data_IF_282590454046
#
_entry.id   IF_282590454046
#
_cell.length_a   1.000
_cell.length_b   1.000
_cell.length_c   1.000
_cell.angle_alpha   90.00
_cell.angle_beta   90.00
_cell.angle_gamma   90.00
#
_symmetry.space_group_name_H-M   'P 1'
#
loop_
_entity.id
_entity.type
_entity.pdbx_description
1 polymer ?
#
# COMPACT_ATOMS: atom_id res chain seq x y z
N UNK A 1 -2.28 11.62 2.29
CA UNK A 1 -1.14 13.05 2.17
C UNK A 1 -1.59 13.59 3.69
N UNK A 2 -2.42 13.76 3.69
CA UNK A 2 -2.74 14.04 5.24
C UNK A 2 -2.23 13.39 6.49
N UNK A 3 -2.12 12.68 6.48
CA UNK A 3 -1.86 11.29 7.56
C UNK A 3 -0.30 11.21 7.48
N UNK A 4 0.39 11.73 6.19
CA UNK A 4 1.76 12.07 6.12
C UNK A 4 2.21 13.29 6.79
N UNK A 5 1.30 14.54 6.85
CA UNK A 5 1.61 15.72 6.92
C UNK A 5 1.76 16.62 5.58
N UNK A 6 1.35 16.09 4.58
CA UNK A 6 1.60 16.52 3.54
C UNK A 6 0.60 17.37 2.89
N UNK A 7 0.39 18.59 3.19
CA UNK A 7 -0.96 19.55 3.66
C UNK A 7 -0.89 20.42 2.60
N UNK A 8 -0.09 20.87 1.94
CA UNK A 8 0.33 21.89 0.28
C UNK A 8 -0.38 20.83 -0.67
N UNK A 9 0.54 19.43 -0.53
CA UNK A 9 0.19 18.70 -1.57
C UNK A 9 -1.32 18.10 -1.50
N UNK A 10 -1.89 17.94 -0.30
CA UNK A 10 -3.26 17.63 -0.07
C UNK A 10 -4.13 18.97 -0.75
N UNK A 11 -4.00 19.54 -0.73
CA UNK A 11 -4.59 21.04 -0.91
C UNK A 11 -4.34 21.38 -2.06
N UNK A 12 -3.30 20.97 -3.30
CA UNK A 12 -3.28 21.42 -4.79
C UNK A 12 -4.19 20.03 -5.13
N UNK A 13 -3.94 19.16 -4.49
CA UNK A 13 -5.23 18.17 -5.18
C UNK A 13 -6.41 17.49 -5.00
N UNK A 14 -6.54 18.74 -3.88
CA UNK A 14 -8.53 18.86 -3.96
C UNK A 14 -8.78 20.02 -4.91
N UNK A 15 -8.51 20.93 -4.65
CA UNK A 15 -8.33 21.72 -5.98
C UNK A 15 -8.65 21.34 -7.19
N UNK A 16 -7.79 20.67 -7.13
CA UNK A 16 -7.45 20.25 -8.99
C UNK A 16 -8.63 18.96 -9.01
N UNK A 17 -9.07 18.31 -8.35
CA UNK A 17 -10.07 17.50 -7.83
C UNK A 17 -11.36 18.18 -8.39
N UNK A 18 -11.72 18.88 -7.11
CA UNK A 18 -12.94 20.04 -7.85
C UNK A 18 -13.26 20.51 -8.70
N UNK A 19 -11.98 21.01 -9.43
CA UNK A 19 -12.45 22.08 -10.68
C UNK A 19 -12.38 20.77 -12.16
N UNK A 20 -12.10 19.73 -11.58
CA UNK A 20 -11.94 18.46 -12.32
C UNK A 20 -13.45 18.23 -12.64
N UNK A 21 -14.31 17.92 -11.54
CA UNK A 21 -15.83 17.79 -11.58
C UNK A 21 -16.15 18.87 -12.15
N UNK A 22 -16.26 20.36 -11.42
CA UNK A 22 -16.85 21.32 -12.06
C UNK A 22 -16.76 21.46 -13.41
N UNK A 23 -15.36 21.50 -14.08
CA UNK A 23 -15.38 21.42 -15.62
C UNK A 23 -15.59 20.22 -16.15
N UNK A 24 -16.00 19.50 -15.54
CA UNK A 24 -16.78 18.03 -16.76
C UNK A 24 -18.90 18.42 -16.09
N UNK A 25 -19.07 19.47 -15.63
CA UNK A 25 -20.67 20.06 -15.50
C UNK A 25 -21.06 19.01 -14.57
N UNK A 26 -20.40 18.33 -13.64
CA UNK A 26 -20.95 17.43 -13.06
C UNK A 26 -21.01 17.98 -11.50
N UNK A 27 -22.40 17.72 -10.78
CA UNK A 27 -22.85 17.90 -9.20
C UNK A 27 -23.00 16.79 -8.95
N UNK A 28 -22.43 15.95 -8.47
CA UNK A 28 -22.52 14.14 -7.75
C UNK A 28 -21.33 13.62 -8.31
N UNK A 29 -20.52 12.92 -7.59
CA UNK A 29 -19.17 11.95 -7.98
C UNK A 29 -19.96 11.14 -6.84
N UNK A 30 -19.67 9.68 -7.72
CA UNK A 30 -20.36 8.04 -7.63
C UNK A 30 -19.28 7.41 -7.17
N UNK A 31 -18.47 7.00 -5.91
CA UNK A 31 -17.55 6.50 -5.82
C UNK A 31 -17.88 4.97 -5.70
N UNK A 32 -17.17 4.09 -6.08
CA UNK A 32 -16.41 2.60 -5.45
C UNK A 32 -16.15 2.25 -4.70
N UNK A 33 -14.61 3.03 -4.05
CA UNK A 33 -14.25 3.15 -2.88
C UNK A 33 -14.39 3.66 -1.44
N UNK A 34 -14.75 3.54 -0.32
CA UNK A 34 -14.65 3.82 0.59
C UNK A 34 -13.88 5.31 1.19
N UNK A 35 -13.00 4.61 0.71
CA UNK A 35 -11.43 5.81 0.80
C UNK A 35 -11.94 7.31 0.34
N UNK A 36 -12.53 6.87 -1.19
CA UNK A 36 -12.83 8.14 -2.02
C UNK A 36 -14.12 8.62 -1.51
N UNK A 37 -15.06 7.73 -0.99
CA UNK A 37 -16.40 8.57 -0.20
C UNK A 37 -15.88 9.19 0.41
N UNK A 38 -14.96 8.74 2.06
CA UNK A 38 -14.95 9.59 2.42
C UNK A 38 -14.33 10.95 2.26
N UNK A 39 -13.17 10.56 1.54
CA UNK A 39 -12.76 11.88 1.06
C UNK A 39 -13.56 12.87 0.21
N UNK A 40 -14.72 12.59 -0.88
CA UNK A 40 -15.68 13.49 -1.03
C UNK A 40 -16.71 13.32 -0.49
N UNK A 41 -17.08 12.80 0.54
CA UNK A 41 -18.59 13.13 1.24
C UNK A 41 -18.18 13.67 2.13
N UNK A 42 -17.27 13.66 3.13
CA UNK A 42 -16.50 14.77 4.45
C UNK A 42 -15.13 15.37 4.37
N UNK A 43 -14.14 14.71 3.94
CA UNK A 43 -12.65 14.98 3.92
C UNK A 43 -13.00 16.66 3.16
N UNK A 44 -13.23 16.74 2.43
CA UNK A 44 -13.41 17.31 0.82
C UNK A 44 -14.23 18.70 0.80
N UNK A 45 -14.89 18.86 1.60
CA UNK A 45 -16.31 19.69 2.42
C UNK A 45 -15.39 20.42 3.17
N UNK A 46 -14.79 19.71 4.45
CA UNK A 46 -14.54 20.34 5.46
C UNK A 46 -13.11 21.15 4.91
N UNK A 47 -12.55 20.51 4.03
CA UNK A 47 -11.46 21.43 4.02
C UNK A 47 -11.38 22.44 2.73
N UNK A 48 -12.46 22.53 1.73
CA UNK A 48 -13.38 23.64 1.36
C UNK A 48 -13.84 24.71 2.34
N UNK A 49 -14.37 24.56 2.99
CA UNK A 49 -14.61 25.42 3.64
C UNK A 49 -13.63 25.86 4.88
N UNK A 50 -12.18 25.27 5.81
CA UNK A 50 -11.17 25.79 5.41
C UNK A 50 -10.02 26.68 4.76
N UNK A 51 -10.49 26.94 3.62
CA UNK A 51 -9.63 27.27 2.27
C UNK A 51 -11.03 28.50 1.52
N UNK A 52 -12.23 29.13 2.23
CA UNK A 52 -12.89 29.60 1.83
C UNK A 52 -13.73 28.98 -0.05
N UNK A 53 -12.96 27.89 -0.25
CA UNK A 53 -13.75 27.33 -1.19
C UNK A 53 -15.16 27.10 -1.60
N UNK A 54 -15.87 26.79 -2.38
CA UNK A 54 -17.26 26.63 -3.33
C UNK A 54 -17.07 25.16 -2.89
N UNK A 55 -17.94 24.29 -2.82
CA UNK A 55 -17.76 22.96 -2.66
C UNK A 55 -19.27 22.78 -2.86
N UNK A 56 -19.77 22.45 -3.69
CA UNK A 56 -20.96 22.15 -4.31
C UNK A 56 -21.28 20.62 -4.79
N UNK A 57 -20.51 19.55 -4.75
CA UNK A 57 -20.62 18.36 -5.59
C UNK A 57 -21.41 17.31 -3.99
N UNK A 58 -22.26 16.59 -4.49
CA UNK A 58 -22.69 15.50 -3.55
C UNK A 58 -21.50 14.28 -4.00
N UNK A 59 -21.58 13.09 -2.90
CA UNK A 59 -20.65 12.37 -3.00
C UNK A 59 -22.00 11.14 -2.89
N UNK A 60 -22.02 10.30 -3.34
CA UNK A 60 -22.77 8.90 -3.24
C UNK A 60 -21.23 7.66 -3.38
N UNK A 61 -22.00 6.49 -2.03
CA UNK A 61 -21.34 5.14 -3.10
C UNK A 61 -22.16 4.16 -3.87
N UNK A 62 -21.58 3.66 -4.84
CA UNK A 62 -22.36 2.76 -5.96
C UNK A 62 -23.56 1.80 -5.39
N UNK A 63 -23.28 1.93 -3.79
CA UNK A 63 -24.68 0.62 -3.31
C UNK A 63 -25.51 1.40 -2.62
N UNK A 64 -25.93 2.39 -2.77
CA UNK A 64 -26.64 3.58 -2.31
C UNK A 64 -27.13 4.02 -3.69
N UNK A 65 -26.92 3.99 -4.28
CA UNK A 65 -27.70 4.27 -5.77
C UNK A 65 -28.57 2.82 -6.21
N UNK A 66 -27.44 1.50 -6.08
CA UNK A 66 -27.71 -0.07 -6.95
C UNK A 66 -29.25 -0.19 -5.47
N UNK A 67 -29.01 0.29 -4.03
CA UNK A 67 -29.70 -0.26 -3.29
C UNK A 67 -31.22 0.67 -3.80
N UNK A 68 -30.78 1.99 -3.64
CA UNK A 68 -32.11 2.70 -4.41
C UNK A 68 -33.35 2.44 -5.24
N UNK A 69 -32.37 1.88 -6.25
CA UNK A 69 -33.28 1.52 -7.77
C UNK A 69 -33.60 -0.18 -7.48
N UNK A 70 -33.08 -0.95 -6.37
CA UNK A 70 -33.87 -2.13 -6.11
C UNK A 70 -34.70 -1.91 -5.42
N UNK A 71 -35.13 -0.83 -4.41
CA UNK A 71 -36.59 -0.77 -3.17
C UNK A 71 -37.41 -0.02 -4.42
N UNK A 72 -37.26 0.65 -5.42
CA UNK A 72 -37.67 1.41 -6.29
C UNK A 72 -38.05 0.27 -7.80
N UNK A 73 -37.74 -0.55 -7.18
CA UNK A 73 -38.25 -1.80 -8.64
C UNK A 73 -37.36 -1.63 -9.97
N UNK A 74 -36.39 -0.20 -9.91
CA UNK A 74 -35.44 0.10 -11.50
C UNK A 74 -34.78 -0.87 -11.51
N UNK A 75 -34.31 -1.67 -11.03
CA UNK A 75 -33.22 -2.68 -10.85
C UNK A 75 -33.44 -3.86 -10.33
N UNK A 76 -33.34 -4.76 -11.21
CA UNK A 76 -33.15 -6.32 -10.86
C UNK A 76 -31.86 -7.31 -11.36
N UNK A 77 -31.46 -8.06 -10.31
CA UNK A 77 -30.22 -8.98 -10.70
C UNK A 77 -31.40 -10.24 -11.41
N UNK A 78 -30.92 -11.03 -12.51
CA UNK A 78 -31.89 -11.49 -13.46
C UNK A 78 -30.61 -13.56 -13.12
N UNK A 79 -29.52 -13.39 -12.97
CA UNK A 79 -29.21 -14.63 -12.99
C UNK A 79 -28.79 -15.34 -11.29
N UNK A 80 -29.15 -16.50 -11.01
CA UNK A 80 -28.68 -16.72 -9.51
C UNK A 80 -27.12 -17.09 -9.53
N UNK A 81 -26.52 -16.71 -8.18
CA UNK A 81 -25.21 -17.20 -7.53
C UNK A 81 -25.81 -17.93 -6.66
N UNK A 82 -24.98 -19.16 -6.85
CA UNK A 82 -25.24 -20.34 -5.38
C UNK A 82 -23.77 -19.96 -5.11
N UNK A 83 -24.40 -20.04 -3.70
CA UNK A 83 -22.92 -19.84 -2.59
C UNK A 83 -23.61 -19.33 -1.09
N UNK A 84 -23.08 -19.58 -0.01
CA UNK A 84 -22.56 -18.98 1.27
C UNK A 84 -21.82 -17.62 1.18
N UNK A 85 -22.68 -16.61 1.47
CA UNK A 85 -21.17 -15.29 0.69
C UNK A 85 -21.59 -14.58 2.76
N UNK A 86 -20.85 -13.87 2.98
CA UNK A 86 -20.86 -12.89 3.82
C UNK A 86 -20.10 -11.62 4.04
N UNK A 87 -20.26 -10.75 4.31
CA UNK A 87 -19.60 -9.41 4.26
C UNK A 87 -19.05 -8.49 4.62
N UNK A 88 -17.88 -7.80 4.84
CA UNK A 88 -16.71 -6.90 5.35
C UNK A 88 -17.19 -5.28 5.31
N UNK A 89 -17.49 -5.51 6.60
CA UNK A 89 -18.03 -3.78 6.58
C UNK A 89 -16.81 -3.14 6.86
N UNK A 90 -16.40 -2.13 5.61
CA UNK A 90 -14.89 -1.28 5.71
C UNK A 90 -15.21 -0.48 6.80
N UNK A 91 -13.86 -0.37 7.54
CA UNK A 91 -14.07 1.12 8.49
C UNK A 91 -14.76 2.21 7.96
N UNK A 92 -14.05 3.03 6.64
CA UNK A 92 -14.57 4.02 5.96
C UNK A 92 -16.03 4.30 5.14
N UNK A 93 -16.29 2.98 4.93
CA UNK A 93 -18.12 3.20 4.28
C UNK A 93 -18.89 3.01 5.97
N UNK A 94 -18.74 1.64 6.32
CA UNK A 94 -19.49 1.66 7.61
C UNK A 94 -19.34 2.83 8.89
N UNK A 95 -18.00 2.92 9.79
CA UNK A 95 -17.93 4.06 10.79
C UNK A 95 -17.92 5.00 10.56
N UNK A 96 -17.16 5.69 8.84
CA UNK A 96 -17.19 7.06 8.60
C UNK A 96 -18.71 7.64 7.86
N UNK A 97 -18.82 6.81 6.86
CA UNK A 97 -20.04 7.43 6.06
C UNK A 97 -22.03 6.75 6.43
N UNK A 98 -21.31 6.11 7.37
CA UNK A 98 -22.66 5.44 8.35
C UNK A 98 -23.48 4.58 7.15
N UNK A 99 -22.90 4.10 6.38
CA UNK A 99 -23.88 3.13 5.15
C UNK A 99 -23.54 1.67 5.25
N UNK A 100 -24.60 0.91 6.11
CA UNK A 100 -24.16 -0.70 6.12
C UNK A 100 -25.55 -1.39 5.32
N UNK A 101 -26.44 -0.88 5.29
CA UNK A 101 -27.78 -1.78 4.72
C UNK A 101 -27.73 -2.24 3.41
N UNK A 102 -27.31 -0.80 2.64
CA UNK A 102 -27.22 -0.62 1.12
C UNK A 102 -26.50 -1.31 0.74
N UNK A 103 -24.85 -1.56 0.61
CA UNK A 103 -24.13 -2.76 0.71
C UNK A 103 -25.45 -4.55 0.78
N UNK A 104 -25.75 -4.64 2.13
CA UNK A 104 -26.45 -5.80 2.23
C UNK A 104 -27.95 -5.92 1.46
N UNK A 105 -28.54 -4.91 1.49
CA UNK A 105 -29.45 -4.89 0.47
C UNK A 105 -28.95 -5.23 -1.32
N UNK A 106 -28.13 -5.07 -1.51
CA UNK A 106 -27.68 -5.22 -2.74
C UNK A 106 -27.17 -6.77 -2.61
N UNK A 107 -26.58 -7.24 -1.94
CA UNK A 107 -26.44 -8.77 -1.43
C UNK A 107 -27.30 -9.64 -1.72
N UNK A 108 -28.75 -9.35 -0.79
CA UNK A 108 -29.48 -9.78 -0.53
C UNK A 108 -30.80 -9.97 -2.42
N UNK A 109 -30.58 -8.49 -2.58
CA UNK A 109 -31.27 -8.48 -3.83
C UNK A 109 -30.46 -9.76 -5.03
N UNK A 110 -29.79 -10.56 -5.14
CA UNK A 110 -29.04 -11.34 -6.11
C UNK A 110 -29.52 -12.81 -5.64
N UNK A 111 -30.57 -13.17 -6.83
CA UNK A 111 -31.06 -14.48 -6.88
C UNK A 111 -30.05 -15.55 -6.39
N UNK A 112 -30.52 -16.75 -4.81
CA UNK A 112 -29.75 -17.36 -5.02
C UNK A 112 -28.86 -17.65 -4.26
N UNK A 113 -28.45 -16.39 -3.48
CA UNK A 113 -27.58 -16.19 -2.48
C UNK A 113 -27.75 -16.33 -1.21
N UNK A 114 -26.96 -17.20 -0.54
CA UNK A 114 -27.25 -17.48 1.17
C UNK A 114 -26.49 -16.75 1.67
N UNK A 115 -26.71 -15.35 2.20
CA UNK A 115 -26.48 -14.14 2.81
C UNK A 115 -26.25 -14.38 4.32
N UNK A 116 -25.02 -14.80 5.46
CA UNK A 116 -24.96 -14.56 6.29
C UNK A 116 -24.22 -13.79 6.82
N UNK A 117 -24.69 -13.21 7.85
CA UNK A 117 -23.60 -12.08 8.88
C UNK A 117 -22.56 -12.70 9.46
N UNK A 118 -21.13 -12.11 9.72
CA UNK A 118 -20.10 -12.75 10.27
C UNK A 118 -21.17 -12.23 12.32
N UNK A 119 -19.97 -12.57 13.52
CA UNK A 119 -20.47 -12.53 14.67
C UNK A 119 -20.46 -10.79 15.14
N UNK A 120 -19.03 -10.35 14.22
CA UNK A 120 -18.96 -8.76 14.48
C UNK A 120 -19.01 -8.22 13.36
N UNK A 121 -19.90 -7.23 12.41
CA UNK A 121 -20.96 -6.39 11.95
C UNK A 121 -20.93 -5.18 12.46
N UNK A 122 -21.29 -4.04 11.26
CA UNK A 122 -21.57 -2.75 11.30
C UNK A 122 -20.43 -1.98 11.70
N UNK A 123 -21.12 -1.35 12.95
CA UNK A 123 -20.14 -0.50 14.06
C UNK A 123 -19.05 -1.54 14.35
N UNK A 124 -19.21 -2.56 14.49
CA UNK A 124 -18.21 -3.82 15.84
C UNK A 124 -17.29 -4.30 14.71
N UNK A 125 -17.65 -4.42 13.70
CA UNK A 125 -16.87 -5.14 11.98
C UNK A 125 -15.36 -4.89 12.51
N UNK A 126 -14.69 -5.62 12.47
CA UNK A 126 -13.15 -5.99 12.59
C UNK A 126 -12.42 -5.52 11.26
N UNK A 127 -11.21 -4.72 11.63
CA UNK A 127 -10.25 -4.13 10.24
C UNK A 127 -10.07 -5.13 10.09
N UNK A 128 -9.89 -5.12 8.50
CA UNK A 128 -9.21 -5.96 7.36
C UNK A 128 -7.40 -5.83 7.85
N UNK A 129 -7.05 -5.16 8.90
CA UNK A 129 -5.48 -4.90 8.69
C UNK A 129 -4.95 -3.68 8.58
N UNK A 130 -5.41 -3.30 7.02
CA UNK A 130 -4.53 -2.49 6.18
C UNK A 130 -5.61 -1.18 6.39
N UNK A 131 -4.59 0.18 5.53
CA UNK A 131 -3.39 -0.11 4.87
C UNK A 131 -2.55 0.43 6.07
N UNK A 132 -2.35 1.32 7.46
CA UNK A 132 -1.11 1.73 8.37
C UNK A 132 -0.87 0.66 8.85
N UNK A 133 -1.51 -0.59 9.22
CA UNK A 133 -0.95 -1.52 9.87
C UNK A 133 -0.28 -2.58 9.37
N UNK A 134 -0.41 -2.79 8.33
CA UNK A 134 0.08 -3.07 6.76
C UNK A 134 1.63 -2.75 6.64
N UNK A 135 1.38 -1.41 6.80
CA UNK A 135 2.95 -0.50 6.11
C UNK A 135 3.28 -0.55 7.20
N UNK A 136 2.93 -0.15 8.97
CA UNK A 136 4.15 -0.44 9.84
C UNK A 136 4.45 -1.52 10.15
N UNK A 137 3.77 -2.64 10.01
CA UNK A 137 4.13 -4.15 10.75
C UNK A 137 3.16 -4.81 10.34
N UNK A 138 3.61 -5.48 9.11
CA UNK A 138 3.41 -6.69 8.09
C UNK A 138 2.13 -7.57 8.48
N UNK A 139 3.21 -8.61 9.78
CA UNK A 139 2.87 -9.71 10.20
C UNK A 139 1.75 -9.28 10.85
N UNK A 140 1.39 -8.50 11.73
CA UNK A 140 0.38 -8.28 12.69
C UNK A 140 -1.00 -7.78 11.92
N UNK A 141 -0.61 -6.88 10.49
CA UNK A 141 -1.76 -7.18 9.99
C UNK A 141 -2.32 -8.21 9.16
N UNK A 142 -1.64 -9.36 9.00
CA UNK A 142 -1.84 -10.39 8.75
C UNK A 142 -2.78 -10.93 9.78
N UNK A 143 -2.08 -11.29 11.06
CA UNK A 143 -2.91 -11.29 12.50
C UNK A 143 -4.24 -10.91 12.47
N UNK A 144 -4.55 -9.18 12.21
CA UNK A 144 -5.41 -8.62 12.13
C UNK A 144 -6.74 -8.89 11.24
N UNK A 145 -6.21 -9.39 9.73
CA UNK A 145 -7.22 -9.82 9.04
C UNK A 145 -7.76 -11.76 8.73
N UNK A 146 -6.48 -12.01 9.91
CA UNK A 146 -6.68 -13.72 10.58
C UNK A 146 -8.08 -13.64 11.32
N UNK A 147 -8.19 -12.67 12.37
CA UNK A 147 -8.86 -12.66 12.89
C UNK A 147 -11.11 -12.56 12.51
N UNK A 148 -10.74 -11.48 11.48
CA UNK A 148 -11.91 -11.26 10.60
C UNK A 148 -12.21 -12.49 9.73
N UNK A 149 -11.41 -13.21 8.95
CA UNK A 149 -11.73 -14.50 8.23
C UNK A 149 -11.95 -15.20 8.45
N UNK A 150 -11.60 -15.62 10.08
CA UNK A 150 -12.18 -16.58 10.91
C UNK A 150 -13.39 -16.69 11.57
N UNK A 151 -13.93 -15.70 11.57
CA UNK A 151 -15.50 -15.48 11.47
C UNK A 151 -15.92 -15.68 10.52
N UNK A 152 -15.77 -16.02 9.32
CA UNK A 152 -15.99 -16.05 8.13
C UNK A 152 -16.03 -17.58 7.95
N UNK A 153 -15.31 -18.03 8.21
CA UNK A 153 -15.39 -19.54 8.59
C UNK A 153 -15.85 -20.29 9.32
N UNK A 154 -16.15 -19.58 10.69
CA UNK A 154 -17.05 -20.00 11.85
C UNK A 154 -18.41 -20.38 11.03
N UNK A 155 -19.19 -19.53 10.46
CA UNK A 155 -20.56 -19.30 9.56
C UNK A 155 -20.00 -20.69 8.40
N UNK A 156 -19.18 -20.93 8.14
CA UNK A 156 -19.00 -21.30 7.26
C UNK A 156 -19.28 -21.00 5.39
N UNK A 157 -18.69 -20.02 5.41
CA UNK A 157 -18.59 -19.04 4.47
C UNK A 157 -17.73 -19.33 3.31
N UNK A 158 -18.49 -19.78 1.91
CA UNK A 158 -17.78 -19.80 0.60
C UNK A 158 -17.14 -18.45 0.26
N UNK A 159 -17.26 -17.53 0.91
CA UNK A 159 -17.12 -15.71 -0.21
C UNK A 159 -16.99 -14.51 0.85
N UNK A 160 -16.11 -13.85 1.17
CA UNK A 160 -16.08 -12.76 1.84
C UNK A 160 -16.08 -11.61 1.02
N UNK A 161 -17.29 -11.00 0.41
CA UNK A 161 -17.32 -10.01 -0.16
C UNK A 161 -17.06 -8.37 0.21
N UNK A 162 -16.29 -7.97 0.01
CA UNK A 162 -15.98 -6.26 0.38
C UNK A 162 -16.20 -5.25 -0.67
N UNK A 163 -16.31 -3.67 -0.49
CA UNK A 163 -16.44 -3.01 -1.46
C UNK A 163 -15.33 -2.18 -1.58
N UNK A 164 -14.30 -2.61 -0.46
CA UNK A 164 -12.88 -1.59 -0.49
C UNK A 164 -11.50 -2.71 -1.05
N UNK A 165 -11.23 -2.21 -1.89
CA UNK A 165 -10.04 -2.96 -2.89
C UNK A 165 -8.81 -2.97 -2.01
N UNK A 166 -8.47 -1.99 -0.65
CA UNK A 166 -7.75 -2.10 -0.03
C UNK A 166 -7.96 -3.23 1.26
N UNK A 167 -9.39 -3.40 1.17
CA UNK A 167 -9.76 -4.75 2.28
C UNK A 167 -9.62 -6.09 1.75
N UNK A 168 -9.97 -5.94 0.18
CA UNK A 168 -10.06 -7.33 -0.75
C UNK A 168 -8.79 -7.56 -0.88
N UNK A 169 -7.72 -6.94 -0.99
CA UNK A 169 -5.95 -6.93 -1.30
C UNK A 169 -5.64 -7.51 0.05
N UNK A 170 -5.71 -6.84 1.10
CA UNK A 170 -5.36 -7.45 2.66
C UNK A 170 -6.06 -8.82 2.98
N UNK A 171 -7.25 -8.89 2.78
CA UNK A 171 -8.00 -9.71 3.09
C UNK A 171 -7.59 -11.55 2.04
N UNK A 172 -7.34 -10.97 1.02
CA UNK A 172 -6.52 -11.79 0.01
C UNK A 172 -4.98 -12.36 0.95
N UNK A 173 -4.06 -11.45 0.80
CA UNK A 173 -2.59 -11.01 1.19
C UNK A 173 -3.13 -12.58 2.83
N UNK A 174 -3.63 -11.52 3.30
CA UNK A 174 -4.10 -13.22 4.81
C UNK A 174 -4.52 -14.16 4.64
N UNK A 175 -5.68 -14.37 3.72
CA UNK A 175 -6.14 -15.60 3.73
C UNK A 175 -4.98 -16.55 3.01
N UNK A 176 -3.90 -16.10 2.15
CA UNK A 176 -3.08 -17.16 1.41
C UNK A 176 -1.70 -17.24 2.59
N UNK A 177 -1.54 -15.94 3.51
CA UNK A 177 -0.39 -16.27 4.23
C UNK A 177 -0.48 -17.61 5.57
N UNK A 178 -2.27 -16.74 5.89
CA UNK A 178 -2.38 -18.16 6.67
C UNK A 178 -3.09 -19.36 6.56
N UNK A 179 -3.15 -19.76 4.87
CA UNK A 179 -3.70 -20.79 4.37
C UNK A 179 -5.15 -20.99 4.56
N UNK A 180 -5.86 -19.79 4.46
CA UNK A 180 -7.42 -19.68 5.32
C UNK A 180 -8.07 -20.16 4.19
N UNK A 181 -7.92 -20.66 3.01
CA UNK A 181 -8.86 -21.29 1.87
C UNK A 181 -10.10 -20.55 1.80
N UNK A 182 -10.46 -19.49 2.26
CA UNK A 182 -11.55 -18.46 1.68
C UNK A 182 -11.80 -18.13 0.27
N UNK A 183 -12.77 -17.76 -0.62
CA UNK A 183 -12.46 -16.73 -1.59
C UNK A 183 -13.29 -15.18 -0.99
N UNK A 184 -11.77 -14.27 -1.25
CA UNK A 184 -12.67 -12.97 -1.49
C UNK A 184 -12.62 -12.37 -2.53
N UNK A 185 -13.55 -11.15 -2.55
CA UNK A 185 -13.95 -10.95 -4.10
C UNK A 185 -14.75 -9.59 -3.62
N UNK A 186 -14.44 -8.62 -4.31
CA UNK A 186 -15.23 -7.31 -4.38
C UNK A 186 -16.64 -7.34 -4.91
N UNK A 187 -17.79 -6.53 -4.11
CA UNK A 187 -19.07 -6.51 -4.45
C UNK A 187 -19.67 -6.43 -5.71
N UNK A 188 -19.01 -5.55 -6.27
CA UNK A 188 -19.38 -5.04 -7.84
C UNK A 188 -19.02 -5.93 -8.26
N UNK A 189 -18.06 -6.59 -8.73
CA UNK A 189 -17.47 -7.60 -9.57
C UNK A 189 -18.54 -9.05 -9.04
N UNK A 190 -19.06 -9.31 -7.88
CA UNK A 190 -19.50 -10.88 -7.70
C UNK A 190 -20.98 -10.01 -7.90
N UNK A 191 -21.64 -9.28 -7.84
CA UNK A 191 -23.07 -8.80 -8.49
C UNK A 191 -23.13 -8.81 -9.90
N UNK A 192 -21.95 -8.32 -10.35
CA UNK A 192 -22.02 -8.02 -12.24
C UNK A 192 -22.29 -9.78 -12.73
N UNK A 193 -21.72 -10.70 -11.76
CA UNK A 193 -22.14 -12.35 -12.46
C UNK A 193 -23.66 -12.09 -12.35
N UNK A 194 -24.35 -11.86 -11.60
CA UNK A 194 -25.78 -11.84 -11.50
C UNK A 194 -26.43 -11.23 -13.07
N UNK A 195 -25.46 -9.97 -13.32
CA UNK A 195 -26.04 -9.65 -14.69
C UNK A 195 -25.48 -10.08 -16.19
N UNK A 196 -24.68 -11.51 -16.17
CA UNK A 196 -24.04 -12.23 -16.91
C UNK A 196 -22.79 -11.34 -17.22
N UNK A 197 -22.25 -10.69 -16.53
CA UNK A 197 -20.93 -9.84 -16.38
C UNK A 197 -20.10 -10.72 -16.03
N UNK A 198 -18.49 -11.15 -16.23
CA UNK A 198 -17.61 -11.71 -15.69
C UNK A 198 -16.28 -10.52 -15.95
N UNK A 199 -15.80 -10.25 -15.03
CA UNK A 199 -14.71 -9.47 -15.10
C UNK A 199 -13.12 -10.52 -14.86
N UNK A 200 -12.31 -10.00 -15.64
CA UNK A 200 -11.00 -11.20 -15.20
C UNK A 200 -10.42 -10.75 -13.65
N UNK A 201 -10.38 -11.58 -12.53
CA UNK A 201 -9.83 -11.24 -11.21
C UNK A 201 -8.88 -10.52 -11.71
N UNK A 202 -7.80 -9.44 -11.02
CA UNK A 202 -7.42 -8.69 -11.06
C UNK A 202 -5.91 -9.11 -9.80
N UNK A 203 -6.49 -10.01 -9.66
CA UNK A 203 -5.53 -10.57 -8.10
C UNK A 203 -4.38 -11.10 -8.93
N UNK A 204 -3.84 -11.82 -9.81
CA UNK A 204 -2.38 -11.94 -10.08
C UNK A 204 -1.56 -11.07 -10.32
N UNK A 205 -2.31 -9.84 -11.02
CA UNK A 205 -1.10 -8.88 -11.55
C UNK A 205 -1.70 -7.53 -10.19
N UNK A 206 -2.31 -7.67 -9.07
CA UNK A 206 -2.18 -7.18 -8.03
C UNK A 206 -1.17 -7.77 -7.30
N UNK A 207 -0.95 -8.90 -7.19
CA UNK A 207 -0.15 -9.44 -6.42
C UNK A 207 1.17 -9.04 -6.77
N UNK A 208 1.86 -9.55 -8.22
CA UNK A 208 2.87 -9.11 -8.75
C UNK A 208 3.20 -7.78 -8.59
N UNK A 209 2.50 -6.96 -8.86
CA UNK A 209 3.18 -5.31 -8.30
C UNK A 209 3.02 -4.90 -6.92
N UNK A 210 2.21 -6.17 -6.08
CA UNK A 210 2.47 -5.92 -4.15
C UNK A 210 3.91 -6.97 -4.38
N UNK A 211 4.32 -7.68 -4.64
CA UNK A 211 5.40 -8.17 -4.28
C UNK A 211 6.56 -6.83 -4.52
N UNK A 212 6.81 -6.17 -5.30
CA UNK A 212 7.47 -4.84 -5.99
C UNK A 212 7.61 -4.15 -4.80
N UNK A 213 6.64 -3.99 -4.24
CA UNK A 213 6.37 -3.05 -3.15
C UNK A 213 6.75 -3.44 -1.56
N UNK A 214 6.44 -5.30 -1.36
CA UNK A 214 7.27 -5.90 -0.32
C UNK A 214 8.60 -5.32 -0.17
N UNK A 215 9.35 -5.73 -1.28
CA UNK A 215 10.96 -6.14 -1.34
C UNK A 215 11.65 -4.68 -1.67
N UNK A 216 10.64 -3.21 -2.03
CA UNK A 216 10.94 -2.16 -1.71
C UNK A 216 10.71 -1.69 -0.29
N UNK A 217 9.72 -2.60 0.36
CA UNK A 217 9.91 -1.91 2.08
C UNK A 217 11.01 -2.67 2.37
N UNK A 218 11.56 -3.91 2.52
CA UNK A 218 12.47 -4.90 2.75
C UNK A 218 13.56 -3.82 2.70
N UNK A 219 14.05 -3.60 1.43
CA UNK A 219 14.79 -2.57 0.65
C UNK A 219 14.90 -1.53 1.33
N UNK A 220 13.83 -0.59 1.87
CA UNK A 220 14.00 0.26 2.40
C UNK A 220 14.34 0.17 4.02
N UNK A 221 14.18 -0.99 4.89
CA UNK A 221 14.87 -1.39 6.10
C UNK A 221 16.63 -1.20 5.98
N UNK A 222 16.94 -0.24 7.36
CA UNK A 222 18.01 -0.41 7.79
C UNK A 222 19.24 -1.55 7.59
N UNK A 223 18.17 -2.68 7.65
CA UNK A 223 18.68 -4.53 6.88
C UNK A 223 19.33 -3.91 5.75
N UNK A 224 17.87 -4.30 4.88
CA UNK A 224 17.73 -4.73 3.50
C UNK A 224 18.63 -3.65 2.50
N UNK A 225 18.98 -2.43 3.32
CA UNK A 225 19.79 -1.37 2.81
C UNK A 225 21.52 -1.42 3.04
N UNK A 226 21.21 -2.29 4.19
CA UNK A 226 23.01 -2.73 4.56
C UNK A 226 23.52 -3.42 3.78
N UNK A 227 22.61 -4.43 3.55
CA UNK A 227 22.97 -5.81 2.75
C UNK A 227 22.98 -5.79 1.07
N UNK A 228 22.16 -4.25 0.90
CA UNK A 228 22.53 -3.67 -0.37
C UNK A 228 23.84 -2.98 -0.75
N UNK A 229 24.41 -2.29 0.38
CA UNK A 229 25.34 -1.13 0.68
C UNK A 229 26.88 -2.47 0.79
N UNK A 230 26.48 -3.72 1.23
CA UNK A 230 27.58 -4.98 1.39
C UNK A 230 27.59 -5.79 -0.38
N UNK A 231 26.41 -5.67 -0.98
CA UNK A 231 27.01 -6.51 -2.22
C UNK A 231 28.02 -5.79 -3.31
N UNK A 232 27.86 -4.40 -3.09
CA UNK A 232 29.02 -3.00 -3.72
C UNK A 232 30.24 -2.83 -3.01
N UNK A 233 30.42 -3.50 -1.87
CA UNK A 233 31.82 -3.18 -1.06
C UNK A 233 33.07 -2.55 -1.91
N UNK A 234 33.50 -3.71 -3.44
CA UNK A 234 34.48 -3.03 -4.02
C UNK A 234 34.38 -1.93 -4.69
N UNK A 235 33.01 -1.15 -5.04
CA UNK A 235 32.52 -0.53 -5.76
C UNK A 235 32.50 0.58 -4.84
N UNK A 236 32.39 0.29 -3.71
CA UNK A 236 32.05 1.49 -2.20
C UNK A 236 33.39 2.33 -1.99
N UNK A 237 34.63 1.08 -2.77
CA UNK A 237 36.35 1.14 -2.44
C UNK A 237 36.74 2.48 -3.31
N UNK A 238 35.66 1.69 -4.66
CA UNK A 238 36.54 2.89 -5.83
C UNK A 238 36.18 3.74 -5.71
N UNK A 239 34.70 4.26 -5.37
CA UNK A 239 34.04 5.87 -5.30
C UNK A 239 34.88 6.26 -4.60
N UNK A 240 35.90 6.21 -3.10
CA UNK A 240 35.70 7.15 -2.69
C UNK A 240 37.15 8.05 -2.70
N UNK A 241 36.79 9.18 -2.57
CA UNK A 241 37.27 10.50 -2.68
C UNK A 241 39.25 10.17 -2.51
N UNK A 242 39.83 11.27 -2.83
CA UNK A 242 41.25 10.73 -2.46
C UNK A 242 42.12 10.17 -1.84
N UNK A 243 41.99 9.37 -2.78
CA UNK A 243 43.06 7.66 -3.15
C UNK A 243 42.68 7.06 -1.59
N UNK A 244 41.03 7.12 -0.98
CA UNK A 244 41.05 6.75 0.42
C UNK A 244 40.55 5.38 0.25
N UNK A 245 40.26 4.68 -0.79
CA UNK A 245 39.81 3.41 -1.45
C UNK A 245 41.11 2.68 -1.79
N UNK A 246 41.84 3.33 -1.71
CA UNK A 246 43.25 2.49 -2.42
C UNK A 246 43.81 2.38 -0.89
N UNK A 247 43.82 3.36 0.30
CA UNK A 247 44.68 3.05 1.66
C UNK A 247 43.73 2.04 2.00
N UNK A 248 42.20 2.39 1.91
CA UNK A 248 41.15 0.86 2.89
C UNK A 248 41.29 -0.09 1.97
N UNK A 249 41.82 -0.61 0.71
CA UNK A 249 41.91 -2.01 -0.09
C UNK A 249 43.85 -2.21 0.89
N UNK A 250 44.48 -1.38 1.28
CA UNK A 250 45.93 -2.02 1.51
C UNK A 250 45.94 -2.49 2.90
N UNK A 251 45.41 -1.08 3.93
CA UNK A 251 44.73 -1.90 4.95
C UNK A 251 43.86 -3.26 5.13
N UNK A 252 43.19 -3.40 4.15
CA UNK A 252 42.78 -4.58 4.77
C UNK A 252 43.55 -6.21 4.06
N UNK A 253 44.77 -5.74 3.17
CA UNK A 253 45.67 -6.71 2.93
C UNK A 253 46.70 -6.59 3.69
N UNK A 254 46.90 -6.26 5.27
CA UNK A 254 47.79 -5.71 5.60
C UNK A 254 48.14 -6.91 7.26
N UNK A 255 47.49 -7.56 7.01
CA UNK A 255 47.34 -8.18 8.28
C UNK A 255 46.87 -8.23 9.17
N UNK A 256 47.83 -8.37 10.77
CA UNK A 256 47.79 -8.05 11.93
C UNK A 256 47.70 -5.79 12.00
N UNK A 257 48.88 -5.28 11.40
CA UNK A 257 48.83 -4.13 10.71
C UNK A 257 47.66 -3.77 10.39
N UNK A 258 46.94 -4.13 9.58
CA UNK A 258 45.36 -3.83 8.81
C UNK A 258 43.92 -3.67 10.10
N UNK A 259 44.83 -4.82 10.95
CA UNK A 259 43.36 -4.71 11.99
C UNK A 259 43.96 -3.77 13.13
N UNK A 260 44.77 -3.01 13.49
CA UNK A 260 44.80 -2.23 14.28
C UNK A 260 44.82 -0.90 13.72
N UNK A 261 44.99 -0.85 12.40
CA UNK A 261 44.64 0.57 11.67
C UNK A 261 43.28 0.08 11.64
N UNK A 262 42.40 -0.42 11.40
CA UNK A 262 40.61 -0.34 11.31
C UNK A 262 40.41 -0.51 11.96
N UNK A 263 40.85 -0.79 13.75
CA UNK A 263 40.22 -0.76 15.20
C UNK A 263 40.46 0.90 15.29
N UNK A 264 41.43 1.88 14.85
CA UNK A 264 41.96 3.38 15.07
C UNK A 264 40.71 4.16 14.24
N UNK A 265 39.74 3.60 13.28
CA UNK A 265 39.19 4.14 11.89
C UNK A 265 37.76 3.43 12.35
N UNK A 266 37.41 2.60 13.01
CA UNK A 266 36.15 2.67 13.10
C UNK A 266 35.51 3.31 14.02
N UNK A 267 35.97 3.67 15.41
CA UNK A 267 35.37 4.90 15.89
C UNK A 267 34.58 6.29 14.88
N UNK A 268 35.87 6.36 14.09
CA UNK A 268 35.44 7.52 13.23
C UNK A 268 34.68 7.49 11.83
N UNK A 269 34.70 6.38 11.47
CA UNK A 269 33.92 5.85 10.45
C UNK A 269 32.65 6.48 10.34
N UNK A 270 31.64 6.28 11.82
CA UNK A 270 30.26 6.69 11.23
C UNK A 270 29.91 7.93 10.83
N UNK A 271 30.84 8.75 11.60
CA UNK A 271 30.80 10.14 11.43
C UNK A 271 30.98 10.56 10.28
N UNK A 272 32.46 9.86 9.51
CA UNK A 272 32.87 10.19 8.59
C UNK A 272 31.75 10.05 7.08
N UNK A 273 31.82 8.72 7.33
CA UNK A 273 30.79 7.76 5.82
C UNK A 273 29.79 8.90 5.55
N UNK A 274 28.98 9.08 6.53
CA UNK A 274 27.65 10.01 6.15
C UNK A 274 27.72 11.39 5.22
N UNK A 275 29.13 11.55 5.64
CA UNK A 275 29.63 13.10 4.69
C UNK A 275 30.35 12.70 3.22
N UNK A 276 30.69 11.28 3.27
CA UNK A 276 31.63 10.99 1.56
C UNK A 276 30.80 10.37 0.84
N UNK A 277 29.22 9.92 1.18
CA UNK A 277 28.19 9.48 0.47
C UNK A 277 27.92 10.25 -0.40
N UNK A 278 27.51 11.83 -0.49
CA UNK A 278 27.21 12.53 -1.23
C UNK A 278 27.89 12.53 -2.54
N UNK A 279 29.41 12.93 -2.14
CA UNK A 279 30.61 12.54 -3.29
C UNK A 279 30.68 11.41 -3.76
N UNK A 280 29.98 10.12 -3.64
CA UNK A 280 30.30 9.05 -3.88
C UNK A 280 29.00 8.73 -4.74
N UNK A 281 28.15 9.05 -4.13
CA UNK A 281 26.61 8.81 -4.99
C UNK A 281 26.47 8.93 -6.26
N UNK A 282 27.03 9.77 -7.28
CA UNK A 282 27.30 9.85 -8.71
C UNK A 282 27.58 8.43 -9.40
N UNK A 283 29.02 8.02 -8.37
CA UNK A 283 29.50 6.69 -9.17
C UNK A 283 28.80 5.68 -8.63
N UNK A 284 28.29 5.33 -7.66
CA UNK A 284 27.69 4.61 -6.85
C UNK A 284 26.57 3.91 -7.38
N UNK A 285 25.27 5.33 -7.96
CA UNK A 285 23.82 5.51 -8.76
C UNK A 285 23.57 3.92 -9.67
N UNK A 286 24.56 4.10 -10.36
CA UNK A 286 24.65 2.92 -11.70
C UNK A 286 24.84 1.33 -11.22
N UNK A 287 25.26 1.05 -10.13
CA UNK A 287 25.53 0.19 -9.46
C UNK A 287 24.18 -0.40 -8.40
N UNK A 288 23.96 0.52 -7.84
CA UNK A 288 22.65 0.69 -7.03
C UNK A 288 21.87 0.17 -7.47
N UNK A 289 21.24 1.02 -9.01
CA UNK A 289 20.31 0.64 -9.47
C UNK A 289 20.21 -0.83 -10.20
N UNK A 290 21.24 -1.36 -10.55
CA UNK A 290 21.86 -2.75 -10.98
C UNK A 290 21.42 -3.36 -9.41
N UNK A 291 21.55 -3.64 -8.55
CA UNK A 291 21.56 -3.81 -7.76
C UNK A 291 20.02 -4.02 -7.28
N UNK A 292 19.23 -2.85 -7.23
CA UNK A 292 17.81 -3.18 -7.07
C UNK A 292 17.06 -3.78 -7.88
N UNK A 293 17.52 -3.44 -9.53
CA UNK A 293 16.54 -4.54 -10.60
C UNK A 293 17.21 -5.74 -9.85
N UNK A 294 18.05 -6.82 -9.59
CA UNK A 294 18.26 -8.12 -9.41
C UNK A 294 17.79 -8.33 -8.40
N UNK A 295 17.29 -7.69 -7.10
CA UNK A 295 16.85 -7.91 -5.78
C UNK A 295 15.18 -7.91 -6.49
N UNK A 296 14.32 -6.97 -7.25
CA UNK A 296 12.62 -6.17 -7.09
C UNK A 296 12.57 -6.88 -8.34
N UNK A 297 11.18 -7.81 -8.25
CA UNK A 297 10.78 -7.64 -9.88
C UNK A 297 9.74 -7.02 -10.40
N UNK A 298 10.45 -5.89 -10.89
CA UNK A 298 10.04 -4.88 -11.15
C UNK A 298 9.30 -4.79 -12.88
N UNK A 299 8.05 -4.23 -12.63
CA UNK A 299 8.02 -4.79 -14.39
C UNK A 299 8.64 -3.20 -14.96
N UNK A 300 8.46 -3.60 -16.35
CA UNK A 300 9.60 -3.01 -17.41
C UNK A 300 8.89 -1.30 -16.98
N UNK A 301 7.68 -0.67 -17.24
CA UNK A 301 7.88 0.68 -17.19
C UNK A 301 7.99 1.55 -15.26
N UNK A 302 8.11 0.16 -14.73
CA UNK A 302 8.84 0.87 -13.05
C UNK A 302 10.16 1.18 -13.45
N UNK A 303 10.59 0.12 -14.07
CA UNK A 303 12.13 -0.06 -13.71
C UNK A 303 12.88 1.19 -14.78
N UNK A 304 11.90 2.18 -16.20
CA UNK A 304 12.34 2.68 -16.91
C UNK A 304 12.11 4.01 -15.94
N UNK A 305 11.58 4.22 -15.29
CA UNK A 305 11.53 5.26 -14.26
C UNK A 305 12.60 5.45 -12.88
N UNK A 306 13.09 4.03 -12.50
CA UNK A 306 14.59 4.04 -11.32
C UNK A 306 15.36 5.26 -11.61
N UNK A 307 15.93 5.06 -12.85
CA UNK A 307 16.70 6.31 -12.90
C UNK A 307 16.29 7.67 -13.03
N UNK A 308 15.77 8.10 -12.80
CA UNK A 308 14.84 9.42 -12.41
C UNK A 308 14.61 9.90 -11.26
N UNK A 309 13.66 8.80 -10.69
CA UNK A 309 12.98 8.83 -9.49
C UNK A 309 14.11 8.33 -8.00
N UNK A 310 14.90 7.29 -8.45
CA UNK A 310 16.12 7.15 -7.24
C UNK A 310 17.29 8.10 -6.78
N UNK A 311 17.78 9.02 -7.98
CA UNK A 311 18.23 10.28 -7.07
C UNK A 311 17.14 10.91 -6.15
N UNK A 312 16.50 11.28 -6.35
CA UNK A 312 15.47 12.27 -5.63
C UNK A 312 14.84 11.40 -4.08
N UNK A 313 15.03 10.16 -4.37
CA UNK A 313 14.21 9.46 -3.28
C UNK A 313 15.77 9.02 -2.32
N UNK A 314 17.17 8.69 -2.62
CA UNK A 314 18.05 8.87 -1.94
C UNK A 314 18.02 10.32 -1.05
N UNK A 315 18.33 11.18 -2.20
CA UNK A 315 18.49 12.47 -1.64
C UNK A 315 17.65 12.75 -0.75
N UNK A 316 16.09 12.71 -0.28
CA UNK A 316 15.41 12.47 0.88
C UNK A 316 15.66 11.42 2.27
N UNK A 317 15.48 10.29 2.14
CA UNK A 317 16.05 8.74 2.29
C UNK A 317 16.82 8.90 3.43
N UNK A 318 18.44 8.79 2.64
CA UNK A 318 19.70 8.82 2.95
C UNK A 318 20.25 9.64 4.33
N UNK A 319 19.87 10.66 4.31
CA UNK A 319 20.24 11.73 6.02
C UNK A 319 19.15 11.09 6.71
N UNK A 320 17.83 10.53 7.12
CA UNK A 320 17.59 9.90 8.12
C UNK A 320 18.00 8.15 8.18
N UNK A 321 18.36 7.80 7.14
CA UNK A 321 18.52 6.27 7.15
C UNK A 321 20.01 6.16 7.42
N UNK A 322 20.82 6.70 7.00
CA UNK A 322 22.50 6.41 7.03
C UNK A 322 22.87 6.70 9.01
N UNK A 323 22.18 7.16 9.97
CA UNK A 323 22.73 6.92 11.64
C UNK A 323 22.56 5.21 11.71
N UNK A 324 21.29 5.00 11.32
CA UNK A 324 20.64 3.15 11.65
C UNK A 324 21.31 2.38 10.67
N UNK A 325 21.96 2.60 9.71
CA UNK A 325 22.32 1.36 8.53
C UNK A 325 23.72 1.89 8.76
N UNK A 326 24.68 2.67 9.44
CA UNK A 326 26.16 2.68 9.76
C UNK A 326 26.73 1.79 10.64
N UNK A 327 26.23 1.64 11.28
CA UNK A 327 26.15 0.67 12.55
C UNK A 327 26.12 -1.17 12.14
N UNK A 328 25.47 -1.09 11.06
CA UNK A 328 24.93 -2.65 10.57
C UNK A 328 25.93 -2.96 9.55
N UNK A 329 26.37 -1.72 8.72
CA UNK A 329 27.53 -1.96 7.12
C UNK A 329 28.99 -2.23 7.93
N UNK A 330 29.21 -1.38 9.28
CA UNK A 330 30.77 -1.86 9.56
C UNK A 330 30.94 -2.47 10.45
N UNK A 331 32.05 -3.63 10.03
CA UNK A 331 31.81 -4.80 10.49
C UNK A 331 32.93 -4.66 12.21
N UNK A 332 32.28 -5.22 13.09
CA UNK A 332 32.40 -5.75 14.04
C UNK A 332 33.80 -5.92 14.13
#
# INVERSE_FOLDING_TARGET
MLVAGKWDLFEDILRKNVAAVKAAGADTVINSCPACDMMWRHTYPEWAEKLGMEYDIEAKHYSEIVSDKIKKDEFKFSNPIKGKVTWHDSCHIGRVSGIYEEPREVIKAIPGVEFEEMAHNHQEGHCCGSVLTLLKDPPIAADIGESRLQEAKEINADTVLSLCPCCEFQLRVTNDKKEMGLKVTDLAAFACKSLGKEFKDPNPEVAKQWAVFEAMIELMTPKGFAELMNSMWPELLDAMPMGMGKMMRLIGKAGIFGGFMFTIIKPVFPVLFPKLMPGMMPKLMPVMLDGIKKRIPMPDYMEEQMPDMMPQVMDNLMPHMLPDVVPIVVPE
#
